data_IF_691861457841
#
_entry.id   IF_691861457841
#
_cell.length_a   1.000
_cell.length_b   1.000
_cell.length_c   1.000
_cell.angle_alpha   90.00
_cell.angle_beta   90.00
_cell.angle_gamma   90.00
#
_symmetry.space_group_name_H-M   'P 1'
#
loop_
_entity.id
_entity.type
_entity.pdbx_description
1 polymer ?
#
# COMPACT_ATOMS: atom_id res chain seq x y z
N UNK A 1 22.30 6.41 -9.16
CA UNK A 1 20.93 6.42 -10.20
C UNK A 1 19.60 6.80 -9.04
N UNK A 2 19.27 5.95 -7.93
CA UNK A 2 18.47 5.74 -7.26
C UNK A 2 18.09 7.26 -6.90
N UNK A 3 19.51 7.55 -5.59
CA UNK A 3 19.63 8.98 -4.71
C UNK A 3 19.14 10.08 -5.99
N UNK A 4 19.62 10.45 -7.19
CA UNK A 4 19.14 11.21 -8.42
C UNK A 4 17.83 11.39 -8.02
N UNK A 5 16.88 10.15 -8.51
CA UNK A 5 15.63 10.10 -8.70
C UNK A 5 15.16 10.86 -7.30
N UNK A 6 15.75 9.94 -6.33
CA UNK A 6 14.69 10.18 -4.74
C UNK A 6 14.55 11.76 -4.59
N UNK A 7 16.33 12.21 -4.80
CA UNK A 7 16.24 13.68 -4.91
C UNK A 7 15.10 14.55 -5.57
N UNK A 8 14.30 14.21 -6.36
CA UNK A 8 12.96 14.82 -6.96
C UNK A 8 11.78 14.97 -6.07
N UNK A 9 11.77 13.90 -4.95
CA UNK A 9 10.23 13.40 -4.60
C UNK A 9 9.96 14.31 -3.27
N UNK A 10 9.26 14.81 -2.68
CA UNK A 10 9.46 15.55 -1.40
C UNK A 10 8.28 14.23 -0.20
N UNK A 11 8.98 13.75 0.40
CA UNK A 11 8.65 12.84 1.23
C UNK A 11 9.21 13.44 2.27
N UNK A 12 8.72 12.75 3.76
CA UNK A 12 9.78 12.86 4.66
C UNK A 12 10.90 12.17 5.20
N UNK A 13 12.01 13.37 5.11
CA UNK A 13 13.40 12.26 5.22
C UNK A 13 13.64 10.94 6.14
N UNK A 14 13.30 11.25 7.25
CA UNK A 14 13.29 9.91 8.38
C UNK A 14 12.81 9.38 7.93
N UNK A 15 11.74 8.77 6.83
CA UNK A 15 10.66 7.24 6.68
C UNK A 15 11.89 6.99 5.87
N UNK A 16 12.64 6.91 5.32
CA UNK A 16 13.05 6.32 3.93
C UNK A 16 13.62 4.96 4.81
N UNK A 17 13.12 3.51 4.25
CA UNK A 17 13.50 2.45 3.86
C UNK A 17 13.60 1.65 2.64
N UNK A 18 15.04 0.72 2.84
CA UNK A 18 15.34 -0.35 1.80
C UNK A 18 15.56 -1.50 2.17
N UNK A 19 15.87 -1.96 1.46
CA UNK A 19 15.96 -3.61 1.08
C UNK A 19 16.05 -4.01 0.10
N UNK A 20 17.29 -4.88 -0.25
CA UNK A 20 17.70 -5.55 -1.40
C UNK A 20 17.20 -7.37 -1.24
N UNK A 21 17.03 -7.52 -2.23
CA UNK A 21 15.88 -8.63 -2.85
C UNK A 21 15.95 -9.54 -4.40
N UNK A 22 16.17 -10.89 -3.86
CA UNK A 22 15.64 -11.30 -5.58
C UNK A 22 14.44 -10.74 -5.92
N UNK A 23 14.52 -10.95 -7.84
CA UNK A 23 13.94 -10.09 -8.33
C UNK A 23 12.13 -11.05 -7.98
N UNK A 24 12.58 -12.35 -7.57
CA UNK A 24 11.20 -13.15 -7.85
C UNK A 24 10.73 -13.14 -6.50
N UNK A 25 11.44 -13.28 -5.39
CA UNK A 25 11.28 -13.15 -3.96
C UNK A 25 10.22 -11.58 -3.83
N UNK A 26 10.45 -10.20 -4.67
CA UNK A 26 9.54 -9.11 -4.85
C UNK A 26 8.27 -8.97 -5.29
N UNK A 27 8.50 -10.09 -6.35
CA UNK A 27 7.04 -10.79 -7.27
C UNK A 27 6.28 -11.24 -6.38
N UNK A 28 6.87 -12.09 -5.72
CA UNK A 28 6.19 -13.60 -4.73
C UNK A 28 5.74 -12.81 -3.31
N UNK A 29 5.97 -11.63 -3.05
CA UNK A 29 6.26 -11.02 -1.54
C UNK A 29 4.35 -10.96 -0.67
N UNK A 30 3.81 -11.37 -1.39
CA UNK A 30 2.22 -10.92 -0.22
C UNK A 30 2.02 -12.48 -0.40
N UNK A 31 2.98 -13.73 -0.91
CA UNK A 31 2.62 -15.24 -0.43
C UNK A 31 3.37 -15.34 1.35
N UNK A 32 4.31 -14.55 1.24
CA UNK A 32 4.38 -14.69 3.04
C UNK A 32 3.67 -14.12 3.74
N UNK A 33 2.69 -12.95 3.25
CA UNK A 33 1.86 -12.81 4.35
C UNK A 33 0.71 -13.68 4.15
N UNK A 34 0.00 -13.99 3.06
CA UNK A 34 -0.90 -15.09 3.23
C UNK A 34 -0.86 -16.29 4.09
N UNK A 35 0.71 -17.17 3.77
CA UNK A 35 1.28 -18.47 4.93
C UNK A 35 0.66 -17.81 6.17
N UNK A 36 1.00 -16.40 6.68
CA UNK A 36 0.98 -15.65 8.02
C UNK A 36 -0.09 -15.57 8.58
N UNK A 37 -1.09 -15.08 7.59
CA UNK A 37 -2.73 -14.73 7.98
C UNK A 37 -3.46 -16.28 7.99
N UNK A 38 -3.21 -17.11 7.02
CA UNK A 38 -3.49 -19.00 6.98
C UNK A 38 -3.22 -19.48 8.36
N UNK A 39 -2.37 -18.96 9.04
CA UNK A 39 -1.57 -19.67 9.96
C UNK A 39 -2.49 -19.27 11.02
N UNK A 40 -3.39 -17.87 11.23
CA UNK A 40 -4.06 -17.22 12.07
C UNK A 40 -5.52 -17.72 12.10
N UNK A 41 -5.86 -18.24 10.47
CA UNK A 41 -6.95 -18.59 10.72
C UNK A 41 -8.18 -17.13 9.93
N UNK A 42 -6.82 -16.48 9.56
CA UNK A 42 -7.67 -14.81 8.68
C UNK A 42 -7.51 -14.64 7.54
N UNK A 43 -6.78 -15.86 6.86
CA UNK A 43 -7.11 -15.53 5.52
C UNK A 43 -8.21 -16.42 4.73
N UNK A 44 -8.88 -17.49 5.30
CA UNK A 44 -10.34 -18.17 4.59
C UNK A 44 -11.52 -17.00 5.37
N UNK A 45 -11.24 -15.76 5.54
CA UNK A 45 -12.54 -15.33 5.57
C UNK A 45 -13.44 -14.49 4.42
N UNK A 46 -14.92 -13.91 4.82
CA UNK A 46 -15.11 -13.03 4.13
C UNK A 46 -14.22 -12.10 3.66
N UNK A 47 -14.35 -11.30 2.26
CA UNK A 47 -13.21 -10.16 1.84
C UNK A 47 -13.87 -8.99 1.29
N UNK A 48 -14.79 -7.97 1.97
CA UNK A 48 -15.90 -6.88 1.48
C UNK A 48 -14.78 -6.30 0.84
N UNK A 49 -14.02 -6.18 -0.36
CA UNK A 49 -13.39 -5.73 -0.52
C UNK A 49 -13.68 -4.63 -1.66
N UNK A 50 -13.28 -3.02 -2.06
CA UNK A 50 -13.95 -2.50 -2.81
C UNK A 50 -12.88 -2.07 -3.90
N UNK A 51 -12.90 -2.30 -5.32
CA UNK A 51 -11.86 -1.97 -5.89
C UNK A 51 -12.32 -1.32 -7.21
N UNK A 52 -11.79 -0.04 -7.32
CA UNK A 52 -12.27 1.66 -8.07
C UNK A 52 -10.96 2.00 -8.86
N UNK A 53 -11.65 2.67 -9.86
CA UNK A 53 -10.71 3.22 -11.05
C UNK A 53 -11.21 4.75 -10.88
N UNK A 54 -10.60 5.68 -10.22
CA UNK A 54 -10.60 7.05 -10.03
C UNK A 54 -9.85 8.19 -11.00
N UNK A 55 -10.65 8.69 -11.46
CA UNK A 55 -9.93 9.81 -12.53
C UNK A 55 -8.89 10.92 -11.63
N UNK A 56 -8.21 11.50 -12.56
CA UNK A 56 -6.75 12.31 -11.82
C UNK A 56 -7.80 13.66 -11.35
N UNK A 57 -8.53 14.16 -12.01
CA UNK A 57 -9.22 15.20 -11.72
C UNK A 57 -10.17 14.88 -10.68
N UNK A 58 -10.61 13.85 -9.90
CA UNK A 58 -11.42 13.77 -8.73
C UNK A 58 -10.68 13.07 -7.58
N UNK A 59 -9.19 12.89 -7.77
CA UNK A 59 -8.35 12.11 -6.69
C UNK A 59 -8.58 12.70 -5.24
N UNK A 60 -8.49 13.96 -5.32
CA UNK A 60 -8.07 15.03 -4.23
C UNK A 60 -9.35 15.30 -3.80
N UNK A 61 -10.70 15.11 -4.51
CA UNK A 61 -11.84 15.07 -3.57
C UNK A 61 -12.22 13.94 -2.99
N UNK A 62 -12.05 13.10 -3.82
CA UNK A 62 -11.94 11.51 -3.17
C UNK A 62 -11.71 10.82 -2.15
N UNK A 63 -10.29 11.45 -1.94
CA UNK A 63 -9.75 11.29 -0.98
C UNK A 63 -10.52 12.24 0.73
N UNK A 64 -10.80 13.53 -0.16
CA UNK A 64 -11.12 14.22 1.49
C UNK A 64 -12.75 13.67 1.98
N UNK A 65 -13.59 13.30 1.17
CA UNK A 65 -14.74 12.46 1.19
C UNK A 65 -14.44 11.21 1.71
N UNK A 66 -13.63 10.36 1.22
CA UNK A 66 -13.93 8.75 1.49
C UNK A 66 -12.54 9.13 2.83
N UNK A 67 -11.25 9.08 3.04
CA UNK A 67 -10.49 8.89 4.06
C UNK A 67 -10.55 9.98 5.11
N UNK A 68 -10.95 11.04 4.91
CA UNK A 68 -11.52 12.51 5.83
C UNK A 68 -12.70 12.19 6.31
N UNK A 69 -13.51 11.57 5.86
CA UNK A 69 -14.97 11.52 6.27
C UNK A 69 -15.26 10.10 6.89
N UNK A 70 -15.21 9.95 5.78
CA UNK A 70 -16.00 7.81 5.56
C UNK A 70 -15.36 6.91 7.14
N UNK A 71 -13.84 6.73 6.49
CA UNK A 71 -13.08 5.85 6.85
C UNK A 71 -11.89 6.96 7.96
N UNK A 72 -12.71 7.14 8.86
CA UNK A 72 -11.86 8.09 9.95
C UNK A 72 -11.09 6.97 10.62
N UNK A 73 -9.89 7.40 11.39
CA UNK A 73 -9.49 6.79 12.66
C UNK A 73 -10.60 5.84 13.82
N UNK A 74 -10.53 4.93 13.66
CA UNK A 74 -11.44 4.85 14.86
C UNK A 74 -10.63 4.76 15.75
#
# INVERSE_FOLDING_TARGET
EIDRLMAKLSFIPSTVFMSEVPYVDFLDRVHASEVKLQSQGLWEVPHPWLNLFIPRSKIHHFAREVFGKIITDS
#
